data_IF_112608452208
#
_entry.id   IF_112608452208
#
_cell.length_a   1.000
_cell.length_b   1.000
_cell.length_c   1.000
_cell.angle_alpha   90.00
_cell.angle_beta   90.00
_cell.angle_gamma   90.00
#
_symmetry.space_group_name_H-M   'P 1'
#
loop_
_entity.id
_entity.type
_entity.pdbx_description
1 polymer ?
#
# COMPACT_ATOMS: atom_id res chain seq x y z
N UNK A 1 38.41 -7.78 -3.79
CA UNK A 1 36.82 -7.60 -3.71
C UNK A 1 36.45 -9.01 -2.45
N UNK A 2 36.89 -9.85 -2.23
CA UNK A 2 36.14 -10.39 -0.80
C UNK A 2 36.28 -9.25 0.76
N UNK A 3 37.17 -8.26 0.28
CA UNK A 3 37.26 -7.97 2.08
C UNK A 3 36.33 -6.60 2.05
N UNK A 4 35.87 -6.09 0.76
CA UNK A 4 34.67 -5.18 0.88
C UNK A 4 33.30 -5.66 1.47
N UNK A 5 32.92 -6.83 0.62
CA UNK A 5 32.08 -7.82 0.93
C UNK A 5 31.87 -8.04 2.33
N UNK A 6 32.78 -8.68 3.29
CA UNK A 6 32.92 -8.71 4.73
C UNK A 6 32.27 -7.57 5.61
N UNK A 7 33.10 -6.43 4.93
CA UNK A 7 32.78 -5.15 5.89
C UNK A 7 31.27 -4.40 5.84
N UNK A 8 30.52 -4.68 4.84
CA UNK A 8 29.22 -4.11 4.37
C UNK A 8 28.25 -5.41 5.19
N UNK A 9 28.48 -6.57 5.03
CA UNK A 9 27.95 -7.74 6.28
C UNK A 9 28.54 -7.39 7.40
N UNK A 10 29.06 -6.95 8.28
CA UNK A 10 29.19 -6.44 9.51
C UNK A 10 29.03 -5.39 9.92
N UNK A 11 28.95 -4.06 9.13
CA UNK A 11 27.53 -3.27 9.01
C UNK A 11 26.26 -3.45 9.44
N UNK A 12 25.91 -4.18 8.28
CA UNK A 12 24.66 -4.52 8.19
C UNK A 12 24.22 -5.48 9.57
N UNK A 13 25.23 -6.22 9.76
CA UNK A 13 24.63 -7.04 11.23
C UNK A 13 24.84 -6.23 12.55
N UNK A 14 25.69 -5.32 12.16
CA UNK A 14 25.83 -4.18 13.74
C UNK A 14 24.03 -3.41 13.35
N UNK A 15 23.86 -3.10 12.70
CA UNK A 15 22.35 -2.08 12.25
C UNK A 15 21.46 -2.91 12.47
N UNK A 16 21.07 -4.15 12.01
CA UNK A 16 20.56 -4.92 12.81
C UNK A 16 20.11 -5.51 13.61
N UNK A 17 21.15 -5.54 14.97
CA UNK A 17 21.35 -5.85 16.25
C UNK A 17 21.15 -4.63 17.17
N UNK A 18 21.14 -3.27 16.16
CA UNK A 18 21.21 -2.04 17.35
C UNK A 18 19.27 -2.10 17.12
N UNK A 19 18.71 -2.18 15.91
CA UNK A 19 17.43 -1.91 15.61
C UNK A 19 16.74 -2.76 16.73
N UNK A 20 17.34 -3.85 16.54
CA UNK A 20 16.34 -4.86 18.11
C UNK A 20 16.66 -4.51 19.31
N UNK A 21 18.02 -3.82 19.73
CA UNK A 21 17.79 -3.66 20.79
C UNK A 21 16.92 -2.49 21.32
N UNK A 22 17.23 -1.65 20.10
CA UNK A 22 16.36 -0.49 20.83
C UNK A 22 14.72 -0.54 20.70
N UNK A 23 14.57 -1.87 19.80
CA UNK A 23 12.75 -2.78 19.74
C UNK A 23 12.68 -3.30 21.28
N UNK A 24 13.57 -3.38 21.63
CA UNK A 24 13.61 -4.41 23.15
C UNK A 24 13.50 -3.30 24.10
N UNK A 25 14.48 -2.51 24.21
CA UNK A 25 14.53 -1.25 24.96
C UNK A 25 13.17 -0.45 24.98
N UNK A 26 12.65 -0.31 23.78
CA UNK A 26 11.80 1.08 23.50
C UNK A 26 10.26 0.28 23.04
N UNK A 27 10.29 -0.54 23.01
CA UNK A 27 9.25 -1.15 21.87
C UNK A 27 9.07 -1.45 20.53
N UNK A 28 9.70 -0.36 19.94
CA UNK A 28 9.74 -0.13 18.54
C UNK A 28 11.00 1.06 18.80
N UNK A 29 11.32 1.01 17.20
CA UNK A 29 12.52 2.04 16.33
C UNK A 29 11.47 2.95 15.01
N UNK A 30 11.81 4.18 15.44
CA UNK A 30 11.34 4.90 14.00
C UNK A 30 12.37 4.83 13.15
N UNK A 31 12.10 4.73 11.75
CA UNK A 31 12.89 4.52 10.57
C UNK A 31 12.09 5.74 9.70
N UNK A 32 13.49 6.14 8.66
CA UNK A 32 12.66 6.99 7.49
C UNK A 32 12.26 5.86 6.33
N UNK A 33 11.21 6.68 5.60
CA UNK A 33 11.07 5.72 4.12
C UNK A 33 12.33 5.78 3.58
N UNK A 34 13.16 6.81 3.10
CA UNK A 34 14.42 6.51 2.59
C UNK A 34 15.27 5.69 3.43
N UNK A 35 14.96 5.24 4.33
CA UNK A 35 16.21 4.22 5.27
C UNK A 35 15.71 2.81 4.44
N UNK A 36 14.45 2.72 4.92
CA UNK A 36 13.86 0.98 4.45
C UNK A 36 13.84 0.77 3.27
N UNK A 37 13.40 1.86 2.18
CA UNK A 37 13.22 1.74 0.68
C UNK A 37 13.83 2.04 -0.08
N UNK A 38 14.38 1.53 -1.35
CA UNK A 38 14.65 2.06 -2.55
C UNK A 38 13.38 2.45 -3.44
N UNK A 39 13.64 3.64 -3.90
CA UNK A 39 12.26 4.56 -4.95
C UNK A 39 12.61 4.53 -6.35
N UNK A 40 11.66 4.65 -7.04
CA UNK A 40 11.12 4.57 -8.30
C UNK A 40 10.29 4.88 -8.82
N UNK A 41 10.11 6.03 -9.67
CA UNK A 41 8.33 6.20 -10.42
C UNK A 41 8.29 4.97 -11.53
N UNK A 42 7.11 4.71 -11.74
CA UNK A 42 6.74 3.92 -12.77
C UNK A 42 6.62 4.38 -14.19
N UNK A 43 6.45 4.30 -14.97
CA UNK A 43 6.26 4.52 -16.52
C UNK A 43 5.30 4.33 -17.36
N UNK A 44 4.96 4.77 -18.41
CA UNK A 44 4.10 4.30 -19.29
C UNK A 44 5.16 4.02 -20.11
N UNK A 45 5.08 2.86 -20.98
CA UNK A 45 6.04 2.63 -22.32
C UNK A 45 5.18 3.36 -23.38
N UNK A 46 5.72 3.75 -24.43
CA UNK A 46 5.12 4.21 -25.60
C UNK A 46 3.85 3.52 -26.58
N UNK A 47 3.00 3.93 -26.63
CA UNK A 47 1.60 3.81 -26.90
C UNK A 47 1.67 3.54 -28.15
N UNK A 48 2.72 4.21 -29.19
CA UNK A 48 3.04 4.23 -30.54
C UNK A 48 3.78 3.12 -30.85
N UNK A 49 4.45 2.08 -30.30
CA UNK A 49 4.95 1.15 -30.33
C UNK A 49 4.06 -0.06 -29.90
N UNK A 50 3.60 -0.54 -31.12
CA UNK A 50 2.62 -1.60 -30.90
C UNK A 50 2.98 -2.84 -30.28
N UNK A 51 4.49 -3.31 -30.89
CA UNK A 51 5.47 -4.53 -29.97
C UNK A 51 5.08 -4.17 -28.38
N UNK A 52 5.21 -3.58 -27.72
CA UNK A 52 5.34 -3.12 -25.98
C UNK A 52 3.63 -3.55 -25.93
N UNK A 53 2.70 -3.93 -26.59
CA UNK A 53 1.65 -4.08 -25.39
C UNK A 53 0.82 -5.16 -26.52
N UNK A 54 1.37 -5.64 -27.04
CA UNK A 54 1.30 -6.99 -28.25
C UNK A 54 1.35 -8.42 -27.60
N UNK A 55 2.30 -8.17 -26.29
CA UNK A 55 2.06 -9.76 -25.48
C UNK A 55 1.80 -9.73 -23.86
N UNK A 56 1.66 -10.47 -23.70
CA UNK A 56 1.28 -9.99 -21.90
C UNK A 56 1.94 -10.95 -20.79
N UNK A 57 3.27 -10.41 -20.99
CA UNK A 57 4.74 -10.83 -20.49
C UNK A 57 4.70 -10.28 -19.00
N UNK A 58 4.37 -8.90 -18.62
CA UNK A 58 4.76 -8.44 -17.18
C UNK A 58 3.49 -7.10 -17.11
N UNK A 59 2.92 -7.90 -16.02
CA UNK A 59 1.90 -6.67 -15.42
C UNK A 59 2.22 -5.30 -15.49
N UNK A 60 1.44 -4.06 -15.60
CA UNK A 60 1.48 -3.27 -15.82
C UNK A 60 0.30 -2.60 -15.50
N UNK A 61 0.82 -2.08 -13.87
CA UNK A 61 -0.55 -1.51 -13.12
C UNK A 61 -0.99 0.16 -12.99
N UNK A 62 -1.95 0.36 -12.77
CA UNK A 62 -3.14 1.52 -12.90
C UNK A 62 -3.80 1.60 -12.18
N UNK A 63 -3.92 2.65 -11.18
CA UNK A 63 -5.43 3.08 -10.70
C UNK A 63 -6.47 2.31 -10.78
N UNK A 64 -6.74 2.46 -11.82
CA UNK A 64 -8.02 0.95 -11.92
C UNK A 64 -8.05 -0.13 -11.69
N UNK A 65 -6.55 -0.98 -11.83
CA UNK A 65 -6.29 -2.09 -11.15
C UNK A 65 -6.42 -2.24 -9.74
N UNK A 66 -6.04 -1.56 -8.60
CA UNK A 66 -6.18 -1.33 -7.62
C UNK A 66 -7.57 -0.77 -6.93
N UNK A 67 -8.71 0.02 -7.92
CA UNK A 67 -10.03 0.14 -7.55
C UNK A 67 -11.02 -1.30 -7.77
N UNK A 68 -10.76 -1.74 -8.49
CA UNK A 68 -11.34 -2.97 -8.99
C UNK A 68 -11.01 -4.42 -8.32
N UNK A 69 -9.74 -4.10 -7.84
CA UNK A 69 -9.51 -5.64 -8.00
C UNK A 69 -8.90 -5.69 -6.14
N UNK A 70 -8.65 -4.43 -5.31
CA UNK A 70 -8.29 -3.87 -4.44
C UNK A 70 -6.98 -3.99 -4.14
N UNK A 71 -6.54 -4.21 -3.10
CA UNK A 71 -4.77 -3.79 -2.69
C UNK A 71 -3.75 -4.16 -2.34
N UNK A 72 -4.49 -5.74 -3.25
CA UNK A 72 -3.15 -6.45 -2.65
C UNK A 72 -3.30 -7.44 -4.07
N UNK A 73 -2.28 -7.17 -5.15
CA UNK A 73 -2.96 -7.40 -5.95
C UNK A 73 -1.41 -8.64 -6.81
N UNK A 74 -1.80 -9.57 -7.48
CA UNK A 74 -1.09 -10.26 -8.24
C UNK A 74 -1.16 -10.45 -10.04
N UNK A 75 -2.42 -9.43 -10.09
CA UNK A 75 -2.72 -9.69 -11.74
C UNK A 75 -3.44 -7.90 -12.15
N UNK A 76 -2.97 -7.63 -13.01
CA UNK A 76 -3.66 -6.46 -13.58
C UNK A 76 -3.87 -6.54 -15.00
N UNK A 77 -5.16 -5.50 -15.08
CA UNK A 77 -5.71 -5.86 -16.36
C UNK A 77 -5.19 -5.43 -17.76
N UNK A 78 -4.23 -5.00 -17.35
CA UNK A 78 -3.08 -4.56 -18.70
C UNK A 78 -1.63 -5.13 -18.28
N UNK A 79 -0.77 -5.76 -19.38
CA UNK A 79 0.11 -5.94 -19.74
C UNK A 79 0.93 -5.60 -20.56
N UNK A 80 2.12 -6.04 -20.67
CA UNK A 80 2.97 -5.11 -21.96
C UNK A 80 4.41 -6.24 -22.12
N UNK A 81 4.79 -6.18 -22.89
CA UNK A 81 5.87 -6.82 -23.79
C UNK A 81 6.83 -7.22 -22.96
N UNK A 82 7.54 -7.87 -22.88
CA UNK A 82 9.27 -7.83 -22.01
C UNK A 82 10.21 -6.74 -23.17
N UNK A 83 9.99 -6.22 -24.18
CA UNK A 83 10.53 -5.19 -24.53
C UNK A 83 10.10 -4.08 -24.17
N UNK A 84 9.32 -3.51 -23.66
CA UNK A 84 8.92 -2.33 -22.67
C UNK A 84 9.87 -2.04 -21.90
N UNK A 85 10.61 -3.18 -21.36
CA UNK A 85 11.02 -3.27 -19.65
C UNK A 85 12.03 -2.03 -20.10
N UNK A 86 12.18 -0.71 -19.72
CA UNK A 86 13.44 0.22 -19.43
C UNK A 86 14.75 -0.33 -18.10
N UNK A 87 15.41 -1.18 -18.52
CA UNK A 87 16.34 -1.54 -17.31
C UNK A 87 16.14 -2.90 -16.62
N UNK A 88 15.19 -2.82 -15.85
CA UNK A 88 14.37 -4.08 -15.03
C UNK A 88 12.96 -3.25 -14.43
N UNK A 89 12.66 -4.84 -14.40
CA UNK A 89 11.03 -4.10 -13.72
C UNK A 89 11.32 -4.14 -12.25
N UNK A 90 9.98 -3.70 -11.44
CA UNK A 90 9.75 -3.75 -10.36
C UNK A 90 10.05 -5.14 -9.78
N UNK A 91 10.77 -5.45 -8.61
CA UNK A 91 10.44 -6.86 -8.02
C UNK A 91 9.22 -7.12 -7.26
N UNK A 92 8.87 -8.33 -7.07
CA UNK A 92 7.81 -8.70 -6.26
C UNK A 92 7.80 -7.82 -4.88
N UNK A 93 6.49 -8.21 -4.33
CA UNK A 93 6.70 -7.70 -2.92
C UNK A 93 7.06 -6.10 -2.42
N UNK A 94 6.94 -5.51 -3.74
CA UNK A 94 7.05 -3.98 -3.53
C UNK A 94 5.51 -3.31 -3.49
N UNK A 95 5.60 -2.32 -2.86
CA UNK A 95 4.34 -1.29 -2.72
C UNK A 95 4.30 0.04 -3.79
N UNK A 96 3.68 0.34 -4.51
CA UNK A 96 3.12 1.00 -5.25
C UNK A 96 2.06 2.36 -4.42
N UNK A 97 2.64 3.52 -4.51
CA UNK A 97 1.92 4.54 -4.06
C UNK A 97 2.02 5.63 -4.83
N UNK A 98 0.14 6.16 -4.96
CA UNK A 98 0.56 7.69 -6.27
C UNK A 98 0.72 8.75 -5.43
N UNK A 99 1.87 9.51 -6.39
CA UNK A 99 2.18 10.49 -5.61
C UNK A 99 1.71 11.85 -6.66
N UNK A 100 1.72 11.40 -7.54
CA UNK A 100 0.49 12.52 -7.90
C UNK A 100 -0.84 12.54 -9.02
N UNK A 101 -1.75 13.17 -8.92
CA UNK A 101 -3.34 12.73 -9.17
C UNK A 101 -4.05 12.16 -8.16
N UNK A 102 -4.38 10.70 -8.18
CA UNK A 102 -4.68 10.25 -6.97
C UNK A 102 -4.22 9.84 -5.45
N UNK A 103 -3.71 10.86 -5.09
CA UNK A 103 -2.75 11.25 -3.95
C UNK A 103 -2.94 10.59 -2.96
N UNK A 104 -2.32 9.62 -2.40
CA UNK A 104 -2.21 8.69 -1.11
C UNK A 104 -3.36 7.56 -1.67
N UNK A 105 -3.25 6.57 -2.55
CA UNK A 105 -3.93 5.69 -2.74
C UNK A 105 -2.51 4.59 -3.27
N UNK A 106 -2.64 3.49 -2.61
CA UNK A 106 -1.33 2.60 -2.55
C UNK A 106 -1.74 1.01 -2.39
N UNK A 107 -0.66 0.17 -3.10
CA UNK A 107 -1.19 -1.27 -3.25
C UNK A 107 0.27 -2.43 -2.77
N UNK A 108 0.21 -3.16 -2.52
CA UNK A 108 0.86 -4.30 -2.46
C UNK A 108 1.08 -5.07 -3.35
N UNK A 109 2.40 -5.16 -4.41
CA UNK A 109 2.19 -5.94 -6.09
C UNK A 109 3.19 -7.23 -5.32
N UNK A 110 2.45 -8.77 -5.61
CA UNK A 110 3.39 -9.92 -5.47
C UNK A 110 3.81 -10.99 -6.49
N UNK A 111 4.16 -9.57 -7.22
CA UNK A 111 4.56 -10.46 -8.76
C UNK A 111 5.58 -9.02 -9.28
N UNK A 112 6.77 -9.37 -9.92
CA UNK A 112 7.28 -8.69 -10.31
C UNK A 112 6.43 -7.64 -11.79
N UNK A 113 6.79 -6.28 -11.80
CA UNK A 113 5.71 -5.36 -12.78
C UNK A 113 6.41 -4.40 -12.87
N UNK A 114 5.52 -3.76 -13.95
CA UNK A 114 5.62 -2.49 -14.12
C UNK A 114 4.38 -1.33 -13.59
N UNK A 115 4.70 -0.12 -13.22
CA UNK A 115 3.53 0.60 -12.89
C UNK A 115 3.67 2.04 -14.11
N UNK A 116 2.62 2.44 -14.08
CA UNK A 116 2.04 4.09 -14.46
C UNK A 116 2.65 4.55 -13.58
N UNK A 117 3.35 6.36 -14.29
CA UNK A 117 3.95 7.02 -13.71
C UNK A 117 3.46 7.82 -12.69
N UNK A 118 2.65 7.70 -12.23
CA UNK A 118 1.72 8.17 -11.34
C UNK A 118 1.99 7.47 -9.94
N UNK A 119 2.92 6.46 -9.77
CA UNK A 119 3.04 5.78 -9.22
C UNK A 119 4.32 5.83 -8.39
N UNK A 120 4.99 6.25 -7.17
CA UNK A 120 6.07 6.04 -6.94
C UNK A 120 6.07 4.53 -6.27
N UNK A 121 7.23 3.61 -6.85
CA UNK A 121 7.20 2.33 -5.94
C UNK A 121 8.41 2.17 -4.93
N UNK A 122 8.50 1.33 -3.99
CA UNK A 122 8.77 1.16 -2.98
C UNK A 122 9.22 0.03 -2.84
N UNK A 123 10.19 0.07 -3.16
CA UNK A 123 11.15 -1.59 -2.97
C UNK A 123 12.30 -1.73 -1.80
N UNK A 124 11.14 -2.39 -0.50
CA UNK A 124 12.49 -2.74 0.20
C UNK A 124 14.13 -3.33 0.47
N UNK A 125 14.35 -2.79 0.99
CA UNK A 125 16.03 -2.19 0.65
C UNK A 125 16.42 -3.86 1.30
N UNK A 126 17.37 -4.81 0.99
CA UNK A 126 17.78 -6.36 1.12
C UNK A 126 17.70 -6.13 2.49
N UNK A 127 18.67 -5.66 3.35
CA UNK A 127 19.21 -5.93 4.55
C UNK A 127 18.28 -5.80 5.64
N UNK A 128 17.01 -5.35 4.84
CA UNK A 128 15.26 -5.15 6.16
C UNK A 128 14.78 -6.03 6.01
N UNK A 129 15.11 -7.16 5.26
CA UNK A 129 14.14 -8.83 4.85
C UNK A 129 13.85 -9.48 6.08
N UNK A 130 15.14 -9.16 6.93
CA UNK A 130 14.79 -10.36 8.21
C UNK A 130 14.15 -9.46 9.21
N UNK A 131 14.23 -8.75 9.08
CA UNK A 131 13.82 -7.50 10.65
C UNK A 131 12.68 -6.85 10.06
N UNK A 132 11.74 -6.29 8.66
CA UNK A 132 10.99 -5.89 8.36
C UNK A 132 9.71 -6.99 7.59
N UNK A 133 8.85 -7.04 7.69
CA UNK A 133 7.35 -7.38 7.57
C UNK A 133 6.42 -6.62 6.28
N UNK A 134 6.67 -6.86 4.96
CA UNK A 134 6.02 -5.91 3.92
C UNK A 134 4.54 -5.94 4.38
N UNK A 135 4.01 -6.90 4.79
CA UNK A 135 2.58 -6.97 4.89
C UNK A 135 1.77 -5.78 5.99
N UNK A 136 3.07 -5.95 7.01
CA UNK A 136 3.50 -4.75 7.93
C UNK A 136 3.35 -3.44 7.75
N UNK A 137 4.21 -3.75 6.64
CA UNK A 137 4.59 -2.17 6.04
C UNK A 137 3.78 -1.47 4.97
N UNK A 138 2.81 -2.18 4.21
CA UNK A 138 1.75 -2.28 3.57
C UNK A 138 0.71 -1.44 4.53
N UNK A 139 0.35 -1.85 5.35
CA UNK A 139 -0.73 -1.70 6.47
C UNK A 139 -0.49 -0.38 7.09
N UNK A 140 1.12 -0.13 7.42
CA UNK A 140 1.52 0.84 7.75
C UNK A 140 1.32 2.22 6.97
N UNK A 141 1.46 2.17 5.58
CA UNK A 141 1.43 2.77 4.42
C UNK A 141 -0.26 3.77 4.27
N UNK A 142 -1.04 3.03 5.17
CA UNK A 142 -2.57 3.95 5.15
C UNK A 142 -2.30 5.38 6.34
N UNK A 143 -1.04 5.25 6.79
CA UNK A 143 -0.24 6.88 7.24
C UNK A 143 0.19 7.69 6.35
N UNK A 144 0.97 6.99 5.65
CA UNK A 144 1.51 7.19 4.71
C UNK A 144 1.01 8.14 3.34
N UNK A 145 -0.23 7.58 3.05
CA UNK A 145 -1.87 8.06 2.63
C UNK A 145 -1.69 9.67 2.94
N UNK A 146 -2.20 9.61 4.12
CA UNK A 146 -2.65 10.18 5.05
C UNK A 146 -1.72 11.80 4.61
N UNK A 147 -0.23 11.29 4.89
CA UNK A 147 0.72 12.00 4.92
C UNK A 147 0.76 12.53 3.97
N UNK A 148 0.86 12.23 2.73
CA UNK A 148 1.39 12.03 1.32
C UNK A 148 -0.18 13.37 0.40
N UNK A 149 -1.29 13.11 1.11
CA UNK A 149 -2.64 14.19 1.26
C UNK A 149 -1.93 15.80 1.85
N UNK A 150 -1.37 15.71 3.23
CA UNK A 150 -1.28 16.74 4.01
C UNK A 150 0.30 17.55 3.53
N UNK A 151 1.23 17.04 2.87
CA UNK A 151 2.46 17.39 2.34
C UNK A 151 2.49 17.25 0.64
N UNK A 152 2.04 18.49 -0.09
CA UNK A 152 1.72 18.54 -1.69
C UNK A 152 2.91 19.53 -1.70
N UNK A 153 3.38 19.59 -3.17
CA UNK A 153 3.92 20.82 -3.84
C UNK A 153 3.03 21.75 -3.83
N UNK A 154 3.22 23.03 -3.69
CA UNK A 154 2.20 24.13 -4.21
C UNK A 154 2.81 24.27 -5.72
N UNK A 155 1.69 23.94 -6.48
CA UNK A 155 2.06 24.05 -8.46
C UNK A 155 0.93 24.13 -9.03
N UNK A 156 0.89 24.26 -9.92
CA UNK A 156 -0.83 23.77 -11.17
C UNK A 156 -1.29 22.40 -10.81
N UNK A 157 -0.17 21.69 -10.63
CA UNK A 157 -1.00 19.69 -10.68
C UNK A 157 -0.35 19.61 -9.30
N UNK A 158 -1.74 19.05 -8.53
CA UNK A 158 -1.11 17.89 -7.46
C UNK A 158 -0.08 16.97 -7.36
N UNK A 159 0.95 17.02 -6.61
CA UNK A 159 2.10 16.38 -6.28
C UNK A 159 2.32 16.40 -5.07
N UNK A 160 3.33 14.90 -4.89
CA UNK A 160 3.75 15.36 -2.99
C UNK A 160 4.96 16.14 -3.19
N UNK A 161 5.12 16.23 -2.38
CA UNK A 161 6.50 17.03 -1.77
C UNK A 161 7.50 15.65 -1.44
N UNK A 162 8.51 15.73 -2.51
CA UNK A 162 9.62 14.09 -1.89
C UNK A 162 10.58 14.07 -1.32
N UNK A 163 10.77 15.42 -1.03
CA UNK A 163 11.46 15.45 0.36
C UNK A 163 10.80 15.15 1.60
N UNK A 164 9.53 15.57 2.11
CA UNK A 164 8.96 15.22 2.65
C UNK A 164 8.66 14.17 2.97
N UNK A 165 7.92 13.42 1.82
CA UNK A 165 7.88 12.05 1.83
C UNK A 165 9.24 10.85 1.95
N UNK A 166 9.88 11.49 1.78
CA UNK A 166 11.28 10.78 1.82
C UNK A 166 11.72 10.40 3.57
N UNK A 167 10.88 11.60 4.24
CA UNK A 167 11.23 11.59 5.57
C UNK A 167 10.21 10.99 6.44
N UNK A 168 9.00 10.80 5.82
CA UNK A 168 8.01 9.91 6.28
C UNK A 168 8.66 8.56 7.28
N UNK A 169 8.21 8.45 8.62
CA UNK A 169 8.83 7.90 9.54
C UNK A 169 7.69 6.51 9.85
N UNK A 170 8.58 5.06 9.50
CA UNK A 170 7.38 4.17 9.93
C UNK A 170 8.36 3.60 11.40
N UNK A 171 6.79 3.37 12.43
CA UNK A 171 7.77 2.86 13.42
C UNK A 171 6.97 1.10 14.22
N UNK A 172 8.38 1.10 14.01
CA UNK A 172 8.90 -0.67 13.41
C UNK A 172 8.92 -1.35 15.19
N UNK A 173 7.87 -2.26 15.29
CA UNK A 173 7.67 -2.81 16.43
C UNK A 173 9.01 -4.11 15.93
N UNK A 174 9.19 -5.01 17.22
CA UNK A 174 9.67 -6.35 16.57
C UNK A 174 9.12 -7.02 15.57
N UNK A 175 9.93 -8.09 14.93
CA UNK A 175 9.12 -8.58 13.70
C UNK A 175 7.94 -9.71 14.15
N UNK A 176 7.72 -10.15 15.58
CA UNK A 176 6.84 -11.24 15.67
C UNK A 176 5.71 -10.10 15.50
N UNK A 177 5.44 -8.97 16.61
CA UNK A 177 4.83 -8.00 16.22
C UNK A 177 4.24 -7.34 15.13
N UNK A 178 5.32 -6.94 14.41
CA UNK A 178 4.38 -6.78 13.03
C UNK A 178 3.85 -7.68 11.85
N UNK A 179 4.12 -8.99 12.60
CA UNK A 179 3.32 -10.23 11.67
C UNK A 179 2.09 -10.51 12.17
N UNK A 180 2.02 -10.32 13.85
CA UNK A 180 0.91 -10.32 14.38
C UNK A 180 -0.20 -9.16 14.15
N UNK A 181 0.45 -7.86 13.90
CA UNK A 181 -0.54 -6.77 13.55
C UNK A 181 -1.34 -7.11 11.90
N UNK A 182 -0.19 -7.33 11.08
CA UNK A 182 -0.41 -6.96 9.68
C UNK A 182 -1.82 -8.52 9.77
N UNK A 183 -1.64 -9.64 10.16
CA UNK A 183 -2.65 -11.01 10.49
C UNK A 183 -3.72 -10.30 11.14
N UNK A 184 -3.54 -9.13 11.63
CA UNK A 184 -5.28 -8.96 12.32
C UNK A 184 -5.63 -7.89 11.32
N UNK A 185 -5.21 -7.11 11.07
CA UNK A 185 -5.27 -5.99 10.06
C UNK A 185 -6.01 -6.89 8.44
N UNK A 186 -5.50 -7.98 7.89
CA UNK A 186 -5.76 -8.84 7.06
C UNK A 186 -6.67 -9.34 7.09
N UNK A 187 -7.26 -9.75 8.34
CA UNK A 187 -8.53 -10.80 9.20
C UNK A 187 -9.93 -9.35 8.93
N UNK A 188 -9.61 -8.04 9.26
CA UNK A 188 -10.28 -7.59 9.21
C UNK A 188 -10.81 -6.81 7.71
N UNK A 189 -9.98 -6.42 6.88
CA UNK A 189 -9.67 -6.35 5.50
C UNK A 189 -10.93 -7.18 4.77
N UNK A 190 -10.38 -8.39 5.25
CA UNK A 190 -11.74 -9.57 4.62
C UNK A 190 -12.48 -9.80 5.13
N UNK A 191 -12.94 -9.32 6.22
CA UNK A 191 -14.70 -9.36 6.81
C UNK A 191 -15.12 -8.31 6.83
N UNK A 192 -13.90 -7.20 6.20
CA UNK A 192 -14.94 -5.90 5.79
C UNK A 192 -16.01 -6.15 4.15
N UNK A 193 -14.66 -6.49 3.40
CA UNK A 193 -14.81 -6.61 2.10
C UNK A 193 -15.93 -7.70 2.01
N UNK A 194 -16.10 -8.76 2.77
CA UNK A 194 -17.19 -9.65 2.83
C UNK A 194 -18.69 -8.91 3.75
N UNK A 195 -18.39 -7.94 4.41
CA UNK A 195 -19.76 -8.12 4.94
C UNK A 195 -19.76 -6.55 3.81
N UNK A 196 -19.06 -6.12 2.83
CA UNK A 196 -19.82 -5.16 1.83
C UNK A 196 -20.56 -5.71 0.49
N UNK A 197 -20.49 -7.20 0.30
CA UNK A 197 -21.80 -7.47 -0.10
C UNK A 197 -22.80 -7.90 0.64
N UNK A 198 -23.11 -8.27 1.69
CA UNK A 198 -23.92 -8.38 2.67
C UNK A 198 -24.56 -7.25 3.21
N UNK A 199 -24.11 -6.53 3.49
CA UNK A 199 -24.17 -4.68 4.15
C UNK A 199 -25.23 -4.25 3.35
N UNK A 200 -25.71 -3.56 2.38
CA UNK A 200 -25.79 -3.05 1.54
C UNK A 200 -27.77 -3.77 2.37
N UNK A 201 -27.53 -4.98 1.94
CA UNK A 201 -29.13 -5.52 1.79
C UNK A 201 -29.56 -5.32 3.14
N UNK A 202 -28.65 -5.91 4.41
CA UNK A 202 -28.40 -5.73 5.59
C UNK A 202 -29.19 -4.41 5.94
N UNK A 203 -28.67 -3.10 5.92
CA UNK A 203 -28.86 -1.90 6.11
C UNK A 203 -30.20 -1.57 5.21
N UNK A 204 -30.83 -1.64 4.34
CA UNK A 204 -32.14 -1.47 3.54
C UNK A 204 -32.89 -2.71 4.26
N UNK A 205 -32.71 -3.35 4.88
CA UNK A 205 -33.67 -4.12 5.38
C UNK A 205 -34.14 -3.23 7.15
N UNK A 206 -32.87 -3.32 7.65
CA UNK A 206 -32.98 -2.27 8.65
C UNK A 206 -33.79 -1.11 8.90
N UNK A 207 -33.33 -0.12 7.24
CA UNK A 207 -33.94 0.47 7.38
C UNK A 207 -35.70 0.40 7.34
N UNK A 208 -36.17 -0.23 6.35
CA UNK A 208 -37.29 -0.50 6.63
C UNK A 208 -38.25 -0.79 7.30
N UNK A 209 -37.58 -1.96 8.65
CA UNK A 209 -37.70 -2.33 9.57
C UNK A 209 -37.85 -0.76 10.68
N UNK A 210 -37.20 0.06 10.67
CA UNK A 210 -36.70 1.34 11.71
C UNK A 210 -38.29 2.01 10.92
N UNK A 211 -38.69 2.31 10.22
CA UNK A 211 -39.37 3.40 8.91
C UNK A 211 -40.83 2.39 9.54
N UNK A 212 -41.03 0.85 9.21
CA UNK A 212 -42.32 0.57 10.08
C UNK A 212 -42.79 0.65 11.51
N UNK A 213 -41.31 0.77 12.17
CA UNK A 213 -41.90 0.65 14.10
C UNK A 213 -42.19 2.23 14.28
N UNK A 214 -41.51 3.36 13.71
CA UNK A 214 -41.62 4.83 13.90
C UNK A 214 -43.29 5.23 13.40
N UNK A 215 -43.23 4.50 12.49
CA UNK A 215 -44.78 5.21 12.06
C UNK A 215 -46.18 4.34 12.76
N UNK A 216 -45.89 2.86 12.90
CA UNK A 216 -46.45 2.57 13.90
C UNK A 216 -46.49 3.59 15.50
N UNK A 217 -45.28 3.84 15.90
CA UNK A 217 -45.33 4.14 17.25
C UNK A 217 -46.11 5.41 17.32
N UNK A 218 -45.78 6.81 16.00
CA UNK A 218 -46.38 7.66 15.58
C UNK A 218 -47.88 7.74 15.34
N UNK A 219 -47.98 6.74 15.05
CA UNK A 219 -49.77 7.01 14.98
C UNK A 219 -50.65 6.54 16.01
N UNK A 220 -51.02 7.69 16.44
CA UNK A 220 -51.31 8.19 17.59
C UNK A 220 -53.33 7.59 17.52
N UNK A 221 -54.26 7.25 17.58
CA UNK A 221 -55.31 7.30 17.59
C UNK A 221 -55.84 7.85 19.23
N UNK A 222 -56.83 9.29 18.14
CA UNK A 222 -57.38 10.26 19.49
C UNK A 222 -58.18 9.30 20.63
N UNK A 223 -57.73 9.29 21.72
CA UNK A 223 -58.77 9.11 22.45
C UNK A 223 -60.28 9.69 22.28
N UNK A 224 -61.12 9.00 21.58
CA UNK A 224 -62.52 9.70 21.77
C UNK A 224 -63.33 9.62 23.27
N UNK A 225 -63.16 11.11 23.27
CA UNK A 225 -64.34 11.42 24.93
C UNK A 225 -65.22 10.73 24.97
#
# INVERSE_FOLDING_TARGET
>A
MLFRSSRAEQSRAEQSALIKLLQYVFGYVALPLAEIFDTRNGYTPSKSKKEFWDSADIPWFRMEDIRENGRILSEATQYVSNSAVKGKAFPEKSIIISTSATIGEHALINVPFLANQRFTCLMMKKEYKDILDIEYLFYYCFKLDNFCREHLNQGNFASVDMKAFNTFEFCIPSIEKQKETASILKRFDTLCNDLSEGLPAEIEARRKQYEYYRDKLLSFKELQK
#
